data_IF_711697438551
#
_entry.id   IF_711697438551
#
_cell.length_a   1.000
_cell.length_b   1.000
_cell.length_c   1.000
_cell.angle_alpha   90.00
_cell.angle_beta   90.00
_cell.angle_gamma   90.00
#
_symmetry.space_group_name_H-M   'P 1'
#
loop_
_entity.id
_entity.type
_entity.pdbx_description
1 polymer ?
#
# COMPACT_ATOMS: atom_id res chain seq x y z
N UNK A 1 7.09 3.49 -11.24
CA UNK A 1 7.43 1.87 -10.08
C UNK A 1 5.71 2.05 -9.79
N UNK A 2 5.18 0.42 -10.25
CA UNK A 2 3.80 0.14 -9.26
C UNK A 2 4.32 -0.58 -8.08
N UNK A 3 3.14 0.79 -7.25
CA UNK A 3 3.59 0.32 -5.72
C UNK A 3 3.31 -1.60 -5.42
N UNK A 4 3.98 -2.04 -4.51
CA UNK A 4 3.38 -3.30 -4.05
C UNK A 4 1.90 -3.74 -3.75
N UNK A 5 1.27 -3.17 -3.09
CA UNK A 5 0.01 -2.78 -2.64
C UNK A 5 -1.32 -2.90 -4.12
N UNK A 6 -0.94 -2.17 -4.90
CA UNK A 6 -1.36 -2.33 -6.14
C UNK A 6 -1.09 -3.85 -6.91
N UNK A 7 -0.10 -4.03 -7.26
CA UNK A 7 0.59 -5.31 -7.60
C UNK A 7 -0.04 -6.68 -6.74
N UNK A 8 -0.48 -6.52 -5.57
CA UNK A 8 -0.64 -7.71 -5.03
C UNK A 8 -2.30 -7.43 -4.95
N UNK A 9 -3.46 -6.28 -5.42
CA UNK A 9 -4.65 -6.29 -5.35
C UNK A 9 -5.29 -6.87 -6.57
N UNK A 10 -3.70 -6.32 -7.78
CA UNK A 10 -4.60 -6.67 -8.88
C UNK A 10 -4.15 -8.23 -8.91
N UNK A 11 -3.45 -8.73 -8.93
CA UNK A 11 -3.21 -10.58 -8.51
C UNK A 11 -4.11 -11.20 -8.00
N UNK A 12 -4.79 -10.42 -6.77
CA UNK A 12 -6.14 -10.90 -6.08
C UNK A 12 -7.72 -10.81 -6.64
N UNK A 13 -7.37 -9.96 -7.95
CA UNK A 13 -8.51 -9.50 -8.43
C UNK A 13 -9.73 -8.39 -7.33
N UNK A 14 -8.62 -7.52 -6.78
CA UNK A 14 -9.82 -6.78 -6.13
C UNK A 14 -9.79 -5.87 -6.34
N UNK A 15 -11.01 -5.07 -6.09
CA UNK A 15 -11.06 -3.72 -6.23
C UNK A 15 -10.60 -2.87 -5.28
N UNK A 16 -10.18 -1.36 -5.68
CA UNK A 16 -9.88 -0.51 -4.52
C UNK A 16 -11.05 -0.31 -3.08
N UNK A 17 -12.32 0.02 -3.68
CA UNK A 17 -13.29 -0.08 -2.80
C UNK A 17 -13.17 -1.45 -1.65
N UNK A 18 -13.37 -2.58 -2.35
CA UNK A 18 -13.46 -3.79 -1.47
C UNK A 18 -12.57 -3.95 -0.31
N UNK A 19 -10.90 -3.65 -1.12
CA UNK A 19 -9.96 -3.45 0.09
C UNK A 19 -10.14 -2.36 1.08
N UNK A 20 -10.71 -1.20 0.81
CA UNK A 20 -10.99 0.21 1.61
C UNK A 20 -11.79 -0.49 2.93
N UNK A 21 -12.97 -1.23 2.02
CA UNK A 21 -13.83 -1.43 3.17
C UNK A 21 -13.57 -2.31 3.88
N UNK A 22 -12.82 -3.51 3.59
CA UNK A 22 -12.09 -4.66 4.43
C UNK A 22 -11.11 -4.14 5.09
N UNK A 23 -10.47 -2.99 4.78
CA UNK A 23 -9.20 -2.47 5.75
C UNK A 23 -9.72 -1.18 6.49
N UNK A 24 -11.10 -1.26 6.66
CA UNK A 24 -11.51 -0.08 7.47
C UNK A 24 -11.38 1.54 7.18
N UNK A 25 -11.21 1.84 5.95
CA UNK A 25 -10.41 3.26 5.67
C UNK A 25 -11.29 3.44 4.21
N UNK A 26 -11.34 4.90 3.97
CA UNK A 26 -11.63 5.50 2.71
C UNK A 26 -10.94 4.95 1.37
N UNK A 27 -12.04 4.73 0.44
CA UNK A 27 -11.24 4.48 -0.83
C UNK A 27 -10.02 5.17 -1.23
N UNK A 28 -10.22 6.99 -0.76
CA UNK A 28 -9.09 7.88 -1.14
C UNK A 28 -7.67 7.21 -0.67
N UNK A 29 -7.83 6.98 0.60
CA UNK A 29 -6.54 6.31 1.54
C UNK A 29 -5.60 5.51 0.75
N UNK A 30 -6.56 3.54 0.41
CA UNK A 30 -5.99 2.95 -0.35
C UNK A 30 -5.52 3.45 -1.46
N UNK A 31 -5.96 4.39 -2.41
CA UNK A 31 -5.97 5.05 -3.50
C UNK A 31 -4.56 5.94 -3.53
N UNK A 32 -4.47 6.98 -2.75
CA UNK A 32 -3.30 7.61 -1.91
C UNK A 32 -2.04 6.57 -1.68
N UNK A 33 -2.23 5.60 -1.04
CA UNK A 33 -0.91 4.61 -0.82
C UNK A 33 -0.48 3.66 -2.29
N UNK A 34 -1.57 3.52 -2.74
CA UNK A 34 -1.13 2.79 -3.90
C UNK A 34 -0.32 3.96 -5.25
N UNK A 35 -0.44 4.96 -4.63
CA UNK A 35 0.45 6.28 -5.88
C UNK A 35 1.44 6.64 -4.84
N UNK A 36 2.03 6.08 -4.43
CA UNK A 36 3.03 6.76 -2.82
C UNK A 36 2.49 8.10 -2.62
N UNK A 37 1.16 8.43 -2.52
CA UNK A 37 0.97 10.09 -2.16
C UNK A 37 0.99 10.14 -0.58
N UNK A 38 0.71 9.10 -0.11
CA UNK A 38 0.80 8.99 1.35
C UNK A 38 1.18 7.77 1.89
N UNK A 39 1.93 7.54 3.28
CA UNK A 39 3.00 6.55 3.81
C UNK A 39 1.31 6.08 4.88
N UNK A 40 0.73 4.49 4.59
CA UNK A 40 0.00 3.87 5.38
C UNK A 40 0.64 4.16 6.48
N UNK A 41 -0.45 4.33 8.19
CA UNK A 41 -0.16 3.82 9.38
C UNK A 41 0.03 2.77 9.39
N UNK A 42 0.79 2.31 10.44
CA UNK A 42 1.23 0.92 10.71
C UNK A 42 0.37 0.17 11.53
N UNK A 43 -1.08 0.55 11.92
CA UNK A 43 -2.36 0.00 11.75
C UNK A 43 -2.80 -0.87 10.24
N UNK A 44 -2.81 0.35 9.36
CA UNK A 44 -3.15 -0.22 8.45
C UNK A 44 -2.13 -1.10 7.79
N UNK A 45 -0.64 -0.61 7.97
CA UNK A 45 0.08 -1.75 7.04
C UNK A 45 0.09 -3.09 7.28
N UNK A 46 -0.23 -3.47 8.85
CA UNK A 46 -0.46 -4.99 9.58
C UNK A 46 -1.90 -5.34 8.92
N UNK A 47 -2.93 -4.44 8.81
CA UNK A 47 -4.33 -5.18 8.23
C UNK A 47 -3.78 -5.14 6.68
N UNK A 48 -3.10 -4.78 5.78
CA UNK A 48 -2.95 -4.87 4.57
C UNK A 48 -2.01 -6.10 3.91
N UNK A 49 -1.02 -6.36 5.41
CA UNK A 49 -0.14 -7.46 5.23
C UNK A 49 -1.12 -8.84 6.08
N UNK A 50 -2.06 -8.75 6.58
CA UNK A 50 -3.06 -9.67 6.54
C UNK A 50 -3.99 -10.11 5.18
N UNK A 51 -4.53 -8.97 4.56
CA UNK A 51 -5.07 -9.49 3.89
C UNK A 51 -4.56 -9.77 2.53
N UNK A 52 -3.10 -9.46 2.22
CA UNK A 52 -2.15 -9.47 1.26
C UNK A 52 -0.83 -10.14 1.70
N UNK A 53 -0.90 -11.64 1.76
CA UNK A 53 0.11 -12.34 2.40
C UNK A 53 1.81 -12.44 1.41
N UNK A 54 1.68 -11.95 0.36
CA UNK A 54 2.70 -11.70 -0.27
C UNK A 54 3.36 -10.44 0.04
N UNK A 55 2.83 -9.51 0.74
CA UNK A 55 3.13 -8.06 0.98
C UNK A 55 3.84 -8.18 2.58
N UNK A 56 5.00 -7.62 2.64
CA UNK A 56 5.88 -6.88 3.97
C UNK A 56 5.62 -5.78 4.24
N UNK A 57 5.85 -5.33 5.97
CA UNK A 57 5.66 -3.76 6.07
C UNK A 57 7.00 -2.99 5.15
N UNK A 58 8.37 -3.86 4.44
CA UNK A 58 9.13 -3.12 4.04
C UNK A 58 8.48 -2.86 2.66
N UNK A 59 7.33 -3.05 2.04
CA UNK A 59 6.61 -2.90 0.73
C UNK A 59 5.96 -1.62 1.03
N UNK A 60 5.86 -0.70 2.21
CA UNK A 60 5.38 0.78 2.25
C UNK A 60 6.42 1.18 2.82
N UNK A 61 8.25 1.09 2.57
CA UNK A 61 8.84 1.82 3.08
C UNK A 61 9.41 2.48 1.63
N UNK A 62 9.25 3.92 1.21
CA UNK A 62 10.12 4.42 0.37
C UNK A 62 11.56 4.64 0.67
N UNK A 63 12.33 3.91 0.20
CA UNK A 63 13.67 4.29 0.64
C UNK A 63 13.91 5.60 -0.53
N UNK A 64 13.58 6.71 0.53
CA UNK A 64 14.25 7.49 -0.63
C UNK A 64 15.95 7.75 -1.16
N UNK A 65 15.73 7.46 -2.22
CA UNK A 65 17.64 7.04 -3.08
C UNK A 65 17.87 8.74 -2.15
N UNK A 66 18.97 8.63 -1.27
CA UNK A 66 19.80 9.68 -1.18
C UNK A 66 20.27 10.40 -2.59
N UNK A 67 19.38 11.21 -2.44
CA UNK A 67 19.91 12.36 -3.93
C UNK A 67 21.17 13.11 -3.01
N UNK A 68 21.85 12.35 -2.90
CA UNK A 68 23.00 12.82 -2.32
C UNK A 68 23.91 13.66 -3.33
N UNK A 69 23.55 15.28 -3.03
CA UNK A 69 24.18 16.55 -3.45
C UNK A 69 25.84 16.32 -3.90
N UNK A 70 25.91 15.61 -4.64
CA UNK A 70 27.84 15.93 -5.41
C UNK A 70 27.50 17.39 -6.05
#
# INVERSE_FOLDING_TARGET
>A
MEHPLRIARSAAKRSVEDVALEAGVTKSTISRVETWMSDPSVSLIRTLCVMFPSLTPNDFIIVAERSEHT
#
